data_IF_922717679463
#
_entry.id   IF_922717679463
#
_cell.length_a   1.000
_cell.length_b   1.000
_cell.length_c   1.000
_cell.angle_alpha   90.00
_cell.angle_beta   90.00
_cell.angle_gamma   90.00
#
_symmetry.space_group_name_H-M   'P 1'
#
loop_
_entity.id
_entity.type
_entity.pdbx_description
1 polymer ?
#
# COMPACT_ATOMS: atom_id res chain seq x y z
N UNK A 1 -21.19 -35.44 -9.36
CA UNK A 1 -20.21 -34.15 -8.39
C UNK A 1 -19.61 -33.36 -9.96
N UNK A 2 -20.53 -32.04 -10.47
CA UNK A 2 -20.26 -31.34 -11.21
C UNK A 2 -18.12 -30.33 -11.18
N UNK A 3 -17.73 -29.90 -12.31
CA UNK A 3 -16.32 -29.16 -12.35
C UNK A 3 -16.80 -27.84 -12.93
N UNK A 4 -17.03 -26.79 -11.73
CA UNK A 4 -17.04 -25.28 -12.18
C UNK A 4 -15.45 -25.26 -12.71
N UNK A 5 -15.18 -24.72 -13.77
CA UNK A 5 -13.68 -24.36 -14.57
C UNK A 5 -13.62 -22.74 -14.22
N UNK A 6 -12.18 -22.60 -13.79
CA UNK A 6 -12.04 -21.45 -13.22
C UNK A 6 -12.35 -21.30 -11.43
N UNK A 7 -12.40 -22.44 -11.34
CA UNK A 7 -12.62 -22.20 -9.42
C UNK A 7 -11.93 -23.61 -9.00
N UNK A 8 -11.31 -22.94 -7.52
CA UNK A 8 -10.50 -24.06 -6.61
C UNK A 8 -11.26 -24.92 -6.15
N UNK A 9 -10.64 -26.09 -6.19
CA UNK A 9 -11.29 -27.30 -5.71
C UNK A 9 -12.16 -27.04 -3.96
N UNK A 10 -12.07 -26.01 -3.36
CA UNK A 10 -12.70 -25.75 -2.41
C UNK A 10 -14.01 -25.08 -2.59
N UNK A 11 -13.90 -24.25 -3.68
CA UNK A 11 -14.83 -23.19 -4.33
C UNK A 11 -15.61 -24.21 -5.02
N UNK A 12 -15.44 -25.25 -6.04
CA UNK A 12 -16.21 -26.25 -6.55
C UNK A 12 -16.92 -26.97 -5.44
N UNK A 13 -16.64 -27.50 -4.39
CA UNK A 13 -17.13 -28.11 -3.53
C UNK A 13 -18.10 -27.72 -2.76
N UNK A 14 -17.82 -26.38 -2.69
CA UNK A 14 -19.47 -25.52 -2.11
C UNK A 14 -20.13 -25.10 -3.36
N UNK A 15 -19.65 -24.86 -4.29
CA UNK A 15 -20.99 -25.25 -5.75
C UNK A 15 -21.55 -26.55 -5.42
N UNK A 16 -20.79 -27.84 -5.62
CA UNK A 16 -21.77 -28.71 -5.39
C UNK A 16 -22.61 -28.85 -4.17
N UNK A 17 -21.76 -28.43 -3.37
CA UNK A 17 -22.81 -28.87 -1.93
C UNK A 17 -24.10 -27.61 -1.98
N UNK A 18 -24.03 -26.47 -3.06
CA UNK A 18 -24.91 -25.34 -2.96
C UNK A 18 -26.18 -26.53 -3.74
N UNK A 19 -26.25 -27.45 -4.63
CA UNK A 19 -26.61 -28.07 -5.19
C UNK A 19 -27.71 -29.10 -4.77
N UNK A 20 -26.82 -29.74 -3.79
CA UNK A 20 -27.08 -30.90 -2.88
C UNK A 20 -28.17 -30.32 -1.55
N UNK A 21 -27.29 -29.03 -1.34
CA UNK A 21 -28.95 -28.55 0.11
C UNK A 21 -30.02 -27.95 -0.74
N UNK A 22 -30.01 -27.61 -1.92
CA UNK A 22 -30.92 -27.09 -2.71
C UNK A 22 -32.15 -28.75 -3.20
N UNK A 23 -31.43 -29.43 -3.45
CA UNK A 23 -32.29 -30.69 -3.55
C UNK A 23 -32.50 -31.25 -2.16
N UNK A 24 -31.92 -31.31 -1.28
CA UNK A 24 -32.47 -31.80 0.43
C UNK A 24 -33.59 -30.75 0.79
N UNK A 25 -33.36 -29.72 0.25
CA UNK A 25 -34.57 -28.81 1.10
C UNK A 25 -35.87 -28.50 0.24
N UNK A 26 -35.82 -29.56 -1.34
CA UNK A 26 -36.98 -29.56 -2.04
C UNK A 26 -37.14 -28.37 -3.01
N UNK A 27 -36.43 -27.47 -3.35
CA UNK A 27 -36.12 -26.56 -3.95
C UNK A 27 -36.60 -26.71 -5.31
N UNK A 28 -36.85 -26.27 -6.49
CA UNK A 28 -36.52 -26.52 -8.31
C UNK A 28 -36.15 -25.86 -9.00
N UNK A 29 -34.81 -25.10 -7.68
CA UNK A 29 -33.78 -24.04 -8.18
C UNK A 29 -32.91 -24.19 -7.56
N UNK A 30 -31.58 -23.19 -8.24
CA UNK A 30 -29.98 -23.47 -7.12
C UNK A 30 -30.10 -21.85 -6.75
N UNK A 31 -30.66 -21.14 -6.16
CA UNK A 31 -30.22 -19.87 -5.12
C UNK A 31 -28.92 -19.05 -4.63
N UNK A 32 -29.03 -17.82 -4.62
CA UNK A 32 -28.18 -17.57 -3.76
C UNK A 32 -28.27 -17.91 -2.03
N UNK A 33 -29.01 -18.29 -1.55
CA UNK A 33 -29.24 -18.89 -0.17
C UNK A 33 -28.62 -20.26 -0.13
N UNK A 34 -28.57 -20.99 -1.40
CA UNK A 34 -28.02 -22.21 -1.43
C UNK A 34 -26.86 -22.34 -1.71
N UNK A 35 -25.68 -21.07 -1.96
CA UNK A 35 -24.52 -20.95 -2.35
C UNK A 35 -23.96 -20.59 -0.97
N UNK A 36 -24.97 -19.51 -0.02
CA UNK A 36 -24.51 -19.27 1.35
C UNK A 36 -24.28 -20.57 2.08
N UNK A 37 -25.27 -21.94 1.91
CA UNK A 37 -24.88 -22.84 2.77
C UNK A 37 -23.77 -23.76 2.15
N UNK A 38 -23.56 -23.80 0.76
CA UNK A 38 -22.06 -23.99 0.17
C UNK A 38 -20.95 -23.13 0.85
N UNK A 39 -21.13 -21.77 0.59
CA UNK A 39 -19.91 -21.37 1.99
C UNK A 39 -19.85 -21.80 2.84
N UNK A 40 -20.96 -22.64 3.93
CA UNK A 40 -21.00 -22.75 5.30
C UNK A 40 -20.62 -24.39 5.64
N UNK A 41 -20.07 -25.20 4.64
CA UNK A 41 -20.60 -26.59 4.38
C UNK A 41 -18.76 -27.01 5.07
N UNK A 42 -18.48 -26.19 5.47
CA UNK A 42 -16.47 -26.82 5.44
C UNK A 42 -16.06 -26.12 6.58
N UNK A 43 -16.09 -26.39 7.86
CA UNK A 43 -15.22 -25.00 8.73
C UNK A 43 -14.15 -24.62 8.08
N UNK A 44 -13.40 -25.52 7.56
CA UNK A 44 -11.99 -25.19 6.85
C UNK A 44 -11.86 -24.59 5.96
N UNK A 45 -13.17 -23.70 5.04
CA UNK A 45 -12.66 -22.57 4.01
C UNK A 45 -12.99 -21.75 4.59
N UNK A 46 -12.27 -20.28 4.09
CA UNK A 46 -12.11 -19.24 4.42
C UNK A 46 -12.86 -18.17 4.64
N UNK A 47 -14.08 -18.88 4.04
CA UNK A 47 -15.73 -18.35 4.12
C UNK A 47 -16.78 -18.91 5.40
N UNK A 48 -16.47 -19.98 5.75
CA UNK A 48 -16.97 -20.50 6.67
C UNK A 48 -16.30 -20.18 8.07
N UNK A 49 -15.03 -19.30 8.25
CA UNK A 49 -13.99 -18.92 9.12
C UNK A 49 -14.81 -17.53 9.27
N UNK A 50 -15.26 -17.10 7.98
CA UNK A 50 -15.22 -15.15 8.18
C UNK A 50 -16.39 -15.50 8.91
N UNK A 51 -17.95 -16.51 7.65
CA UNK A 51 -19.15 -15.55 8.77
C UNK A 51 -19.05 -16.58 9.94
N UNK A 52 -18.49 -17.43 10.37
CA UNK A 52 -18.28 -18.23 11.82
C UNK A 52 -17.49 -16.83 12.95
N UNK A 53 -17.03 -16.20 13.00
CA UNK A 53 -16.79 -15.23 13.44
C UNK A 53 -17.83 -14.20 13.73
N UNK A 54 -18.98 -14.19 13.00
CA UNK A 54 -20.39 -13.54 13.16
C UNK A 54 -21.16 -14.50 13.77
N UNK A 55 -20.98 -15.32 14.11
CA UNK A 55 -21.93 -16.78 14.83
C UNK A 55 -22.51 -17.28 13.65
N UNK A 56 -22.44 -16.95 12.62
CA UNK A 56 -23.51 -17.48 11.49
C UNK A 56 -22.85 -18.84 11.23
N UNK A 57 -23.53 -20.13 11.22
CA UNK A 57 -23.26 -22.12 11.55
C UNK A 57 -24.43 -22.07 10.32
N UNK A 58 -24.15 -23.35 9.58
CA UNK A 58 -24.46 -23.67 8.51
C UNK A 58 -26.12 -24.32 9.37
N UNK A 59 -26.14 -24.79 10.55
CA UNK A 59 -27.77 -25.18 11.24
C UNK A 59 -28.38 -23.93 10.81
N UNK A 60 -27.92 -22.92 11.58
CA UNK A 60 -28.51 -21.62 11.41
C UNK A 60 -29.26 -21.32 10.76
N UNK A 61 -28.03 -20.69 9.26
CA UNK A 61 -28.59 -20.48 7.67
C UNK A 61 -29.63 -21.48 7.46
N UNK A 62 -29.54 -22.89 7.16
CA UNK A 62 -30.32 -23.76 7.11
C UNK A 62 -31.97 -23.72 7.38
N UNK A 63 -31.75 -23.30 8.73
CA UNK A 63 -32.90 -23.27 9.71
C UNK A 63 -33.62 -21.74 9.09
N UNK A 64 -33.16 -20.81 9.20
CA UNK A 64 -33.68 -19.49 8.67
C UNK A 64 -33.69 -19.63 7.11
N UNK A 65 -33.29 -20.20 6.40
CA UNK A 65 -33.81 -20.47 4.71
C UNK A 65 -35.22 -22.00 5.03
N UNK A 66 -35.21 -22.63 5.62
CA UNK A 66 -36.44 -23.35 5.95
C UNK A 66 -37.46 -22.44 6.23
N UNK A 67 -37.28 -21.26 7.25
CA UNK A 67 -38.34 -20.25 8.22
C UNK A 67 -39.19 -19.43 6.98
N UNK A 68 -38.10 -19.29 5.78
CA UNK A 68 -38.62 -17.95 5.17
C UNK A 68 -38.62 -18.26 3.55
N UNK A 69 -38.49 -19.46 3.68
CA UNK A 69 -38.14 -19.86 1.86
C UNK A 69 -39.66 -21.33 1.94
N UNK A 70 -38.91 -22.07 2.61
CA UNK A 70 -40.43 -23.31 3.14
C UNK A 70 -39.44 -24.36 2.44
N UNK A 71 -39.47 -25.55 2.52
CA UNK A 71 -39.44 -26.66 2.31
C UNK A 71 -40.37 -27.61 1.50
N UNK A 72 -39.94 -28.27 0.37
CA UNK A 72 -40.81 -28.51 -0.80
C UNK A 72 -40.23 -29.97 -0.87
N UNK A 73 -40.71 -30.74 -1.94
CA UNK A 73 -40.79 -32.28 -2.29
C UNK A 73 -39.20 -32.25 -2.62
N UNK A 74 -38.65 -33.64 -2.23
CA UNK A 74 -37.47 -34.04 -2.74
C UNK A 74 -37.36 -33.50 -4.67
N UNK A 75 -36.23 -33.41 -4.93
CA UNK A 75 -35.80 -32.67 -6.31
C UNK A 75 -34.42 -33.42 -6.79
N UNK A 76 -34.18 -33.71 -8.42
CA UNK A 76 -32.73 -33.44 -8.87
C UNK A 76 -32.36 -32.75 -9.61
N UNK A 77 -31.76 -31.74 -9.27
CA UNK A 77 -31.29 -30.12 -10.04
C UNK A 77 -29.83 -30.69 -10.51
N UNK A 78 -29.58 -29.69 -11.38
CA UNK A 78 -28.23 -29.91 -12.46
C UNK A 78 -27.89 -28.20 -12.49
N UNK A 79 -26.84 -28.34 -13.10
CA UNK A 79 -26.16 -26.74 -13.15
C UNK A 79 -27.09 -25.93 -13.95
N UNK A 80 -27.54 -26.27 -14.64
CA UNK A 80 -28.65 -25.78 -15.74
C UNK A 80 -29.95 -24.82 -14.70
N UNK A 81 -30.17 -25.36 -13.48
CA UNK A 81 -31.07 -25.12 -12.34
C UNK A 81 -31.04 -24.00 -11.98
N UNK A 82 -29.64 -23.34 -11.74
CA UNK A 82 -28.89 -22.58 -11.19
C UNK A 82 -29.97 -20.80 -11.62
N UNK A 83 -30.45 -19.92 -11.01
CA UNK A 83 -31.24 -18.96 -10.87
C UNK A 83 -30.14 -18.11 -12.00
N UNK A 84 -30.69 -16.97 -12.87
CA UNK A 84 -30.08 -16.30 -13.59
C UNK A 84 -29.10 -15.19 -12.89
N UNK A 85 -29.81 -14.82 -11.54
CA UNK A 85 -28.72 -14.05 -10.58
C UNK A 85 -27.46 -14.82 -9.82
N UNK A 86 -27.81 -15.88 -9.70
CA UNK A 86 -26.76 -16.54 -8.84
C UNK A 86 -25.79 -16.83 -10.10
N UNK A 87 -26.18 -16.82 -11.52
CA UNK A 87 -25.40 -17.24 -12.23
C UNK A 87 -24.45 -15.79 -12.34
N UNK A 88 -24.91 -14.72 -12.18
CA UNK A 88 -24.24 -13.80 -12.43
C UNK A 88 -23.59 -13.53 -10.87
N UNK A 89 -23.87 -14.09 -9.72
CA UNK A 89 -22.97 -14.12 -8.69
C UNK A 89 -21.44 -14.87 -8.89
N UNK A 90 -21.78 -16.08 -9.74
CA UNK A 90 -21.03 -16.92 -10.08
C UNK A 90 -19.83 -16.33 -11.33
N UNK A 91 -20.15 -15.77 -11.80
CA UNK A 91 -19.59 -14.78 -13.09
C UNK A 91 -18.87 -13.56 -13.08
N UNK A 92 -19.54 -13.14 -11.87
CA UNK A 92 -18.89 -12.06 -10.65
C UNK A 92 -17.52 -12.63 -9.95
N UNK A 93 -17.72 -13.60 -9.69
CA UNK A 93 -16.73 -14.62 -8.56
C UNK A 93 -15.62 -14.84 -9.25
N UNK A 94 -15.58 -15.33 -10.75
CA UNK A 94 -15.18 -15.50 -11.46
C UNK A 94 -14.11 -14.17 -11.72
N UNK A 95 -14.58 -13.41 -12.53
CA UNK A 95 -14.14 -12.16 -12.66
C UNK A 95 -13.11 -11.70 -11.43
N UNK A 96 -13.13 -11.75 -10.08
CA UNK A 96 -12.48 -11.26 -9.10
C UNK A 96 -11.31 -12.76 -9.15
N UNK A 97 -11.32 -13.74 -9.64
CA UNK A 97 -10.87 -14.57 -9.09
C UNK A 97 -9.18 -14.38 -10.44
N UNK A 98 -9.93 -14.02 -11.30
CA UNK A 98 -8.85 -13.81 -12.48
C UNK A 98 -7.87 -12.77 -12.10
N UNK A 99 -7.78 -12.11 -11.32
CA UNK A 99 -7.05 -11.25 -10.32
C UNK A 99 -6.56 -11.85 -9.32
N UNK A 100 -6.50 -12.91 -9.10
CA UNK A 100 -5.89 -13.96 -8.28
C UNK A 100 -4.45 -14.33 -8.19
N UNK A 101 -3.73 -14.56 -7.57
CA UNK A 101 -2.29 -15.44 -7.35
C UNK A 101 -2.18 -16.50 -8.58
N UNK A 102 -3.44 -17.36 -8.69
CA UNK A 102 -3.53 -18.40 -9.42
C UNK A 102 -4.29 -18.64 -10.12
N UNK A 103 -4.82 -17.43 -10.70
CA UNK A 103 -5.97 -17.08 -11.42
C UNK A 103 -7.56 -18.12 -11.87
N UNK A 104 -7.42 -18.60 -10.16
CA UNK A 104 -8.62 -19.34 -10.07
C UNK A 104 -9.42 -18.00 -8.52
N UNK A 105 -11.25 -18.87 -8.60
CA UNK A 105 -11.88 -17.84 -8.14
C UNK A 105 -12.04 -18.99 -6.72
N UNK A 106 -11.52 -18.81 -5.59
CA UNK A 106 -11.70 -19.48 -4.58
C UNK A 106 -13.39 -19.08 -3.48
N UNK A 107 -13.41 -19.46 -2.54
CA UNK A 107 -14.82 -19.78 -1.75
C UNK A 107 -14.50 -17.99 -1.20
N UNK A 108 -13.92 -17.52 -0.99
CA UNK A 108 -13.54 -15.86 -0.56
C UNK A 108 -14.35 -15.33 -1.75
N UNK A 109 -13.63 -15.12 -2.94
CA UNK A 109 -14.13 -14.49 -4.14
C UNK A 109 -15.34 -15.01 -4.50
N UNK A 110 -16.27 -16.01 -4.15
CA UNK A 110 -17.54 -16.17 -4.38
C UNK A 110 -18.47 -15.50 -3.38
N UNK A 111 -18.20 -15.40 -1.88
CA UNK A 111 -18.35 -14.88 -1.44
C UNK A 111 -18.67 -13.43 -0.92
N UNK A 112 -17.68 -13.04 -1.78
CA UNK A 112 -17.34 -11.16 -1.94
C UNK A 112 -18.63 -11.18 -3.37
N UNK A 113 -18.60 -12.03 -3.88
CA UNK A 113 -19.40 -11.56 -5.44
C UNK A 113 -21.15 -11.94 -4.96
N UNK A 114 -21.14 -12.46 -3.54
CA UNK A 114 -22.95 -12.79 -3.04
C UNK A 114 -23.14 -11.76 -2.61
N UNK A 115 -22.18 -11.28 -1.75
CA UNK A 115 -22.64 -9.84 -0.67
C UNK A 115 -22.87 -8.62 -1.60
N UNK A 116 -21.85 -8.69 -2.99
CA UNK A 116 -22.35 -7.22 -3.70
C UNK A 116 -23.59 -7.52 -4.77
N UNK A 117 -24.31 -8.39 -4.02
CA UNK A 117 -25.60 -8.49 -5.05
C UNK A 117 -26.64 -8.57 -3.70
N UNK A 118 -26.40 -7.58 -3.10
CA UNK A 118 -26.98 -6.89 -2.10
C UNK A 118 -28.87 -7.55 -1.50
N UNK A 119 -29.54 -7.35 -2.81
CA UNK A 119 -30.96 -7.79 -3.23
C UNK A 119 -31.20 -9.45 -3.07
N UNK A 120 -29.74 -9.97 -3.25
CA UNK A 120 -30.18 -11.52 -3.06
C UNK A 120 -30.90 -12.03 -2.34
N UNK A 121 -31.38 -13.36 -2.06
CA UNK A 121 -32.08 -13.75 -0.66
C UNK A 121 -30.64 -14.23 0.27
N UNK A 122 -29.81 -14.89 -0.26
CA UNK A 122 -28.37 -15.00 0.42
C UNK A 122 -27.86 -14.12 1.73
N UNK A 123 -28.08 -12.75 1.42
CA UNK A 123 -28.26 -11.49 1.68
C UNK A 123 -29.26 -11.46 2.59
N UNK A 124 -30.46 -11.37 2.00
CA UNK A 124 -31.74 -11.29 3.00
C UNK A 124 -31.81 -12.00 4.24
N UNK A 125 -31.22 -13.44 3.87
CA UNK A 125 -30.52 -14.58 5.15
C UNK A 125 -29.73 -14.20 6.39
N UNK A 126 -28.70 -13.49 5.40
CA UNK A 126 -27.41 -12.65 6.38
C UNK A 126 -27.87 -11.76 7.70
N UNK A 127 -29.19 -10.59 6.56
CA UNK A 127 -30.00 -10.01 7.61
C UNK A 127 -30.51 -10.10 8.78
N UNK A 128 -31.62 -11.31 8.80
CA UNK A 128 -32.40 -11.62 9.21
C UNK A 128 -31.58 -12.66 10.35
N UNK A 129 -30.65 -12.68 10.37
CA UNK A 129 -29.49 -13.63 11.67
C UNK A 129 -28.57 -12.54 12.16
N UNK A 130 -29.18 -11.30 11.91
CA UNK A 130 -28.58 -10.19 12.65
C UNK A 130 -26.60 -9.44 11.99
N UNK A 131 -26.86 -10.01 11.08
CA UNK A 131 -26.00 -9.24 10.22
C UNK A 131 -26.26 -8.92 8.91
N UNK A 132 -24.96 -7.61 8.72
CA UNK A 132 -25.20 -6.72 7.41
C UNK A 132 -24.38 -7.47 6.28
N UNK A 133 -24.69 -7.31 5.13
CA UNK A 133 -23.15 -7.46 4.01
C UNK A 133 -22.10 -6.90 4.15
N UNK A 134 -22.94 -5.50 4.89
CA UNK A 134 -21.10 -4.56 4.89
C UNK A 134 -20.44 -5.42 5.77
N UNK A 135 -21.07 -5.91 7.16
CA UNK A 135 -19.82 -6.07 8.06
C UNK A 135 -19.24 -7.16 7.25
N UNK A 136 -19.70 -8.14 6.48
CA UNK A 136 -19.24 -9.59 5.95
C UNK A 136 -17.87 -8.93 5.42
N UNK A 137 -18.30 -7.80 4.50
CA UNK A 137 -17.44 -7.68 3.10
C UNK A 137 -16.35 -7.26 3.87
N UNK A 138 -16.24 -6.42 4.83
CA UNK A 138 -15.01 -5.71 5.47
C UNK A 138 -14.59 -6.45 6.23
N UNK A 139 -14.58 -7.78 6.59
CA UNK A 139 -14.13 -9.30 7.14
C UNK A 139 -13.35 -10.36 5.96
N UNK A 140 -14.21 -9.90 5.09
CA UNK A 140 -13.95 -10.55 3.63
C UNK A 140 -12.45 -9.84 3.33
N UNK A 141 -12.59 -8.50 3.01
CA UNK A 141 -11.45 -7.83 2.73
C UNK A 141 -9.94 -8.19 3.23
N UNK A 142 -10.09 -8.29 5.22
CA UNK A 142 -9.20 -8.51 5.85
C UNK A 142 -8.70 -9.55 5.72
N UNK A 143 -9.62 -10.93 5.59
CA UNK A 143 -8.91 -11.94 5.06
C UNK A 143 -8.57 -12.49 4.07
N UNK A 144 -8.58 -11.68 2.77
CA UNK A 144 -7.99 -11.47 1.52
C UNK A 144 -6.65 -11.47 1.91
N UNK A 145 -6.40 -10.54 2.81
CA UNK A 145 -4.93 -10.39 3.58
C UNK A 145 -4.60 -11.22 4.15
N UNK A 146 -4.97 -12.57 4.88
CA UNK A 146 -4.70 -13.35 5.39
C UNK A 146 -4.37 -14.35 4.79
N UNK A 147 -4.99 -14.94 3.41
CA UNK A 147 -4.92 -15.97 2.90
C UNK A 147 -3.46 -15.70 1.91
N UNK A 148 -3.55 -14.54 1.33
CA UNK A 148 -2.08 -14.45 0.76
C UNK A 148 -0.95 -14.69 1.78
N UNK A 149 -0.88 -14.26 2.64
CA UNK A 149 0.07 -14.65 4.08
C UNK A 149 0.32 -15.98 3.86
N UNK A 150 0.05 -16.62 3.46
CA UNK A 150 0.55 -18.44 3.80
C UNK A 150 1.42 -18.99 2.83
N UNK A 151 1.63 -18.45 1.16
CA UNK A 151 2.27 -19.39 0.17
C UNK A 151 2.93 -17.89 -1.02
N UNK A 152 3.32 -17.11 -0.32
CA UNK A 152 4.57 -16.26 -0.69
C UNK A 152 5.27 -15.57 0.16
N UNK A 153 5.96 -15.72 0.37
CA UNK A 153 7.15 -15.34 1.31
C UNK A 153 7.93 -14.28 0.66
N UNK A 154 7.62 -13.20 0.78
CA UNK A 154 8.79 -12.03 0.03
C UNK A 154 8.39 -11.23 -0.50
N UNK A 155 7.46 -11.12 -1.51
CA UNK A 155 7.45 -9.77 -2.24
C UNK A 155 5.88 -9.13 -2.74
N UNK A 156 4.87 -9.54 -2.09
CA UNK A 156 3.18 -8.83 -2.43
C UNK A 156 2.71 -8.97 -1.08
N UNK A 157 3.24 -8.28 0.17
CA UNK A 157 2.50 -8.39 1.25
C UNK A 157 2.48 -6.47 1.29
N UNK A 158 0.69 -6.49 1.12
CA UNK A 158 0.32 -4.99 1.24
C UNK A 158 0.72 -4.31 -0.04
N UNK A 159 -0.53 -3.45 -0.72
CA UNK A 159 -0.47 -1.87 -0.65
C UNK A 159 -0.59 -1.57 0.28
N UNK A 160 0.60 -1.51 1.20
CA UNK A 160 0.73 -1.12 2.32
C UNK A 160 0.63 0.94 1.92
N UNK A 161 0.26 1.28 2.85
CA UNK A 161 0.02 2.83 3.25
C UNK A 161 1.27 3.37 2.27
N UNK A 162 2.81 2.72 2.68
CA UNK A 162 3.85 3.40 2.24
C UNK A 162 3.91 3.40 0.43
N UNK A 163 3.44 2.22 -0.61
CA UNK A 163 3.16 2.40 -1.85
C UNK A 163 2.18 2.85 -1.82
N UNK A 164 1.18 3.74 -1.32
CA UNK A 164 0.28 3.97 -1.68
C UNK A 164 0.63 5.91 -1.67
N UNK A 165 1.58 6.21 -0.96
CA UNK A 165 1.78 7.46 -0.65
C UNK A 165 3.07 7.46 -0.47
N UNK A 166 4.02 6.54 -1.13
CA UNK A 166 5.40 6.56 -0.77
C UNK A 166 5.86 6.43 -2.51
N UNK A 167 7.28 6.60 -2.90
CA UNK A 167 8.34 6.00 -3.85
C UNK A 167 9.09 5.73 -3.20
N UNK A 168 9.28 4.15 -3.62
CA UNK A 168 10.51 3.57 -3.52
C UNK A 168 11.55 4.09 -4.25
N UNK A 169 12.59 4.85 -3.77
CA UNK A 169 13.63 5.19 -4.40
C UNK A 169 14.55 4.10 -4.98
N UNK A 170 14.92 3.47 -4.12
CA UNK A 170 15.94 2.23 -4.09
C UNK A 170 15.51 1.51 -5.33
N UNK A 171 14.23 0.92 -5.12
CA UNK A 171 13.38 0.04 -5.91
C UNK A 171 13.97 0.63 -7.70
N UNK A 172 13.34 1.96 -7.63
CA UNK A 172 13.60 3.08 -8.81
C UNK A 172 15.44 3.16 -9.38
N UNK A 173 16.12 2.91 -8.44
CA UNK A 173 17.32 2.73 -8.54
C UNK A 173 18.12 1.73 -9.45
N UNK A 174 17.51 0.78 -8.83
CA UNK A 174 17.89 -0.55 -9.17
C UNK A 174 17.27 -1.00 -10.69
N UNK A 175 16.21 -0.44 -11.03
CA UNK A 175 15.42 -0.93 -12.23
C UNK A 175 16.16 0.55 -13.41
N UNK A 176 17.17 1.64 -13.37
CA UNK A 176 17.31 2.24 -13.96
C UNK A 176 16.38 4.03 -13.76
N UNK A 177 15.59 3.93 -13.72
CA UNK A 177 14.54 5.18 -13.00
C UNK A 177 14.96 6.01 -12.21
N UNK A 178 16.46 6.17 -12.09
CA UNK A 178 16.50 7.60 -11.60
C UNK A 178 18.31 7.89 -12.60
N UNK A 179 18.19 9.33 -12.71
CA UNK A 179 19.13 10.05 -13.71
C UNK A 179 20.27 10.15 -12.14
N UNK A 180 21.87 9.90 -13.34
CA UNK A 180 23.13 9.79 -12.10
C UNK A 180 22.95 11.05 -11.21
N UNK A 181 23.36 11.14 -10.08
CA UNK A 181 23.42 12.29 -9.39
C UNK A 181 25.09 12.79 -9.67
N UNK A 182 25.80 13.73 -10.04
CA UNK A 182 26.74 14.88 -10.45
C UNK A 182 26.72 15.19 -9.02
N UNK A 183 28.22 15.72 -8.62
CA UNK A 183 28.57 16.62 -7.82
C UNK A 183 27.74 17.17 -6.80
N UNK A 184 27.16 15.72 -6.46
CA UNK A 184 26.75 15.75 -4.78
C UNK A 184 27.37 14.43 -3.96
N UNK A 185 28.53 14.40 -4.20
CA UNK A 185 28.93 12.91 -3.39
C UNK A 185 29.60 13.68 -2.38
N UNK A 186 29.70 14.82 -2.03
CA UNK A 186 30.35 15.04 -0.27
C UNK A 186 29.17 15.41 0.72
N UNK A 187 28.02 15.33 -0.27
CA UNK A 187 26.69 15.43 0.69
C UNK A 187 26.11 13.99 1.55
N UNK A 188 26.22 13.06 -0.28
CA UNK A 188 25.69 12.02 -0.14
C UNK A 188 26.60 11.22 0.97
N UNK A 189 27.77 11.40 1.00
CA UNK A 189 28.45 10.61 2.07
C UNK A 189 28.44 11.30 3.44
N UNK A 190 27.96 12.69 3.50
CA UNK A 190 27.72 13.00 4.95
C UNK A 190 26.23 12.57 5.45
N UNK A 191 25.64 12.17 4.52
CA UNK A 191 24.18 12.17 4.76
C UNK A 191 24.83 10.18 4.97
N UNK A 192 25.47 9.47 4.56
CA UNK A 192 25.70 7.96 5.04
C UNK A 192 26.38 8.17 6.00
N UNK A 193 27.36 9.15 6.74
CA UNK A 193 27.63 9.08 7.86
C UNK A 193 27.18 9.59 8.83
N UNK A 194 25.95 10.29 8.62
CA UNK A 194 25.00 10.50 10.08
C UNK A 194 23.88 9.09 9.56
N UNK A 195 23.63 8.42 8.99
CA UNK A 195 22.83 8.02 9.18
C UNK A 195 23.54 6.25 9.83
N UNK A 196 24.78 6.10 10.06
CA UNK A 196 25.34 5.32 10.80
C UNK A 196 26.05 5.66 12.37
N UNK A 197 25.02 6.97 12.70
CA UNK A 197 25.60 7.28 14.10
C UNK A 197 24.89 6.41 14.84
N UNK A 198 25.24 6.35 15.87
CA UNK A 198 24.26 5.60 17.62
C UNK A 198 23.14 7.05 17.50
N UNK A 199 23.05 8.28 17.60
CA UNK A 199 22.37 9.42 18.05
C UNK A 199 22.65 10.87 17.27
N UNK A 200 21.63 11.65 16.85
CA UNK A 200 21.15 12.28 15.90
C UNK A 200 21.75 12.17 14.28
N UNK A 201 21.22 10.56 14.25
CA UNK A 201 21.34 9.89 13.23
C UNK A 201 20.27 9.60 11.55
N UNK A 202 19.71 11.04 12.00
CA UNK A 202 18.51 11.99 11.03
C UNK A 202 19.15 12.78 10.02
N UNK A 203 19.59 13.14 9.34
CA UNK A 203 20.50 13.87 8.38
C UNK A 203 18.87 14.97 7.82
N UNK A 204 19.51 16.14 7.69
CA UNK A 204 18.28 17.27 7.30
C UNK A 204 18.88 18.15 6.42
N UNK A 205 18.45 17.77 4.99
CA UNK A 205 19.56 18.85 4.04
C UNK A 205 18.63 20.06 3.91
N UNK A 206 19.55 21.17 4.22
CA UNK A 206 19.08 22.89 3.81
C UNK A 206 19.93 23.54 2.80
N UNK A 207 19.44 23.64 2.50
CA UNK A 207 19.69 25.06 1.06
C UNK A 207 18.15 25.52 0.37
N UNK A 208 18.42 26.32 -0.65
CA UNK A 208 17.54 27.02 -1.15
C UNK A 208 16.90 26.02 -1.94
N UNK A 209 15.17 26.45 -2.57
CA UNK A 209 14.77 26.03 -2.90
C UNK A 209 15.29 25.95 -5.05
N UNK A 210 15.44 24.74 -5.31
CA UNK A 210 16.00 24.32 -6.10
C UNK A 210 17.08 23.73 -6.29
N UNK A 211 17.95 23.63 -5.70
CA UNK A 211 19.63 23.76 -5.04
C UNK A 211 20.06 21.84 -5.55
N UNK A 212 18.79 21.04 -5.59
CA UNK A 212 19.43 19.54 -5.32
C UNK A 212 19.07 19.06 -4.36
N UNK A 213 18.09 19.17 -3.45
CA UNK A 213 18.02 18.42 -2.14
C UNK A 213 17.32 17.01 -2.42
N UNK A 214 16.92 16.67 -3.08
CA UNK A 214 16.02 15.63 -3.70
C UNK A 214 17.04 14.87 -4.57
N UNK A 215 17.84 15.39 -5.21
CA UNK A 215 19.04 14.48 -6.01
C UNK A 215 20.12 13.67 -4.89
N UNK A 216 20.42 14.62 -3.97
CA UNK A 216 20.82 14.37 -2.54
C UNK A 216 20.50 12.49 -2.10
N UNK A 217 18.85 12.57 -2.02
CA UNK A 217 18.33 11.42 -1.30
C UNK A 217 17.99 10.07 -2.57
N UNK A 218 18.13 10.71 -3.83
CA UNK A 218 18.11 9.81 -5.15
C UNK A 218 19.33 9.06 -5.49
N UNK A 219 20.83 10.16 -5.13
CA UNK A 219 22.07 9.48 -5.27
C UNK A 219 22.22 8.82 -3.83
N UNK A 220 21.63 9.11 -2.56
CA UNK A 220 21.84 7.39 -2.05
C UNK A 220 21.08 6.52 -2.00
N UNK A 221 19.56 6.85 -2.81
CA UNK A 221 19.02 5.06 -2.79
C UNK A 221 19.97 4.10 -4.53
N UNK A 222 20.84 5.34 -4.96
CA UNK A 222 21.74 5.05 -6.47
C UNK A 222 22.89 4.21 -5.43
N UNK A 223 23.43 4.58 -4.06
CA UNK A 223 24.70 3.98 -3.59
C UNK A 223 24.12 2.70 -2.81
N UNK A 224 22.63 2.83 -2.39
CA UNK A 224 22.57 1.62 -1.59
C UNK A 224 22.28 0.18 -2.67
N UNK A 225 21.81 0.99 -3.79
CA UNK A 225 20.91 -0.19 -4.51
C UNK A 225 22.36 -1.05 -5.59
N UNK A 226 23.68 -0.05 -5.74
CA UNK A 226 24.96 -0.66 -5.88
C UNK A 226 25.94 -1.09 -4.97
N UNK A 227 25.21 -1.19 -3.76
CA UNK A 227 25.99 -1.67 -2.56
C UNK A 227 27.21 -0.79 -2.14
N UNK A 228 27.58 -0.01 -2.69
CA UNK A 228 28.70 1.28 -2.53
C UNK A 228 28.10 1.88 -1.14
N UNK A 229 27.78 1.03 -0.02
CA UNK A 229 27.41 2.05 1.25
C UNK A 229 27.84 0.81 2.47
N UNK A 230 28.10 1.80 3.62
CA UNK A 230 28.69 0.77 5.26
C UNK A 230 27.53 -0.63 5.22
N UNK A 231 28.16 -1.17 5.78
CA UNK A 231 26.96 -2.72 6.08
C UNK A 231 25.76 -2.39 6.63
N UNK A 232 25.49 -1.71 7.69
CA UNK A 232 24.65 -1.10 8.19
C UNK A 232 23.58 -0.97 7.37
N UNK A 233 23.52 -0.54 6.06
CA UNK A 233 22.75 0.26 4.77
C UNK A 233 22.69 -0.35 3.81
N UNK A 234 23.52 -1.52 3.32
CA UNK A 234 23.22 -2.50 2.68
C UNK A 234 22.50 -3.35 2.03
N UNK A 235 21.08 -3.47 3.34
CA UNK A 235 19.58 -3.87 2.96
C UNK A 235 18.42 -2.60 3.41
N UNK A 236 19.20 -1.28 2.92
CA UNK A 236 18.02 -0.44 3.62
C UNK A 236 17.33 0.00 2.47
N UNK A 237 15.66 0.14 2.21
CA UNK A 237 15.08 0.90 1.49
C UNK A 237 14.53 2.38 1.76
N UNK A 238 14.78 3.27 0.40
CA UNK A 238 14.79 4.88 0.95
C UNK A 238 13.56 4.95 0.40
N UNK A 239 12.41 5.48 0.92
CA UNK A 239 11.14 5.69 0.59
C UNK A 239 10.91 6.93 0.71
N UNK A 240 10.93 7.81 -0.57
CA UNK A 240 9.84 9.35 -0.30
C UNK A 240 8.65 9.16 -0.43
N UNK A 241 7.95 9.72 0.94
CA UNK A 241 6.75 10.34 1.29
C UNK A 241 5.81 11.40 0.54
N UNK A 242 5.29 11.08 -0.41
CA UNK A 242 4.45 12.69 -0.59
C UNK A 242 3.73 12.77 0.63
N UNK A 243 4.01 13.98 1.19
CA UNK A 243 2.59 14.74 2.35
C UNK A 243 1.82 15.33 1.71
N UNK A 244 1.88 15.98 0.27
CA UNK A 244 0.59 16.48 -0.50
C UNK A 244 -0.64 15.41 -0.75
N UNK A 245 0.21 14.23 -1.29
CA UNK A 245 -1.02 13.16 -1.34
C UNK A 245 -1.23 12.69 -0.52
N UNK A 246 -0.79 12.81 0.65
CA UNK A 246 -1.34 12.26 1.97
C UNK A 246 -2.87 13.46 2.96
N UNK A 247 -2.58 14.49 2.07
CA UNK A 247 -3.39 15.19 2.93
C UNK A 247 -4.65 15.73 1.92
N UNK A 248 -4.51 15.21 0.34
CA UNK A 248 -5.33 15.05 -0.69
C UNK A 248 -6.64 13.74 -0.26
N UNK A 249 -7.68 14.91 -0.06
CA UNK A 249 -9.02 13.75 -0.17
C UNK A 249 -9.45 13.29 1.10
N UNK A 250 -8.48 14.26 2.55
CA UNK A 250 -8.61 13.79 3.98
C UNK A 250 -10.15 14.99 3.86
N UNK A 251 -11.27 14.79 4.66
CA UNK A 251 -12.36 15.25 5.06
C UNK A 251 -12.03 15.82 6.54
N UNK A 252 -11.53 14.98 7.27
CA UNK A 252 -11.08 15.22 8.80
C UNK A 252 -9.93 15.33 8.80
N UNK A 253 -9.05 16.14 10.02
CA UNK A 253 -7.95 16.45 10.75
C UNK A 253 -7.58 14.43 11.36
N UNK A 254 -7.97 14.02 11.89
CA UNK A 254 -8.30 12.73 11.82
C UNK A 254 -7.32 11.69 10.98
N UNK A 255 -8.22 11.46 9.74
CA UNK A 255 -7.11 10.63 8.37
C UNK A 255 -6.11 10.93 8.16
N UNK A 256 -5.54 12.21 8.18
CA UNK A 256 -4.15 12.41 7.94
C UNK A 256 -3.49 12.22 8.77
N UNK A 257 -3.43 11.97 10.39
CA UNK A 257 -3.05 11.80 11.19
C UNK A 257 -2.96 10.22 11.34
N UNK A 258 -3.68 9.60 11.17
CA UNK A 258 -3.84 7.79 10.75
C UNK A 258 -3.27 7.90 10.02
N UNK A 259 -3.16 8.08 8.73
CA UNK A 259 -2.16 7.77 8.11
C UNK A 259 -0.78 8.13 7.91
N UNK A 260 -0.25 8.66 8.54
CA UNK A 260 1.20 9.43 8.88
C UNK A 260 1.51 7.85 9.97
N UNK A 261 0.45 7.44 11.15
CA UNK A 261 0.81 6.77 12.40
C UNK A 261 0.57 5.72 11.10
N UNK A 262 0.08 4.94 10.00
CA UNK A 262 0.19 3.94 9.68
C UNK A 262 1.52 3.76 9.08
N UNK A 263 1.76 4.83 8.43
CA UNK A 263 3.38 5.09 7.80
C UNK A 263 4.55 4.21 8.88
N UNK A 264 4.31 5.21 10.02
CA UNK A 264 5.30 4.90 10.76
C UNK A 264 5.29 3.39 11.62
N UNK A 265 3.78 3.05 11.57
CA UNK A 265 3.96 1.89 12.21
C UNK A 265 4.30 0.59 11.03
N UNK A 266 3.95 1.09 10.14
CA UNK A 266 4.68 0.31 8.70
C UNK A 266 6.24 0.36 8.65
N UNK A 267 6.70 1.77 8.51
CA UNK A 267 8.38 1.53 8.81
C UNK A 267 8.80 0.64 10.08
N UNK A 268 8.38 1.16 10.85
CA UNK A 268 8.59 0.46 12.35
C UNK A 268 8.85 -0.97 12.15
N UNK A 269 7.43 -1.66 11.54
CA UNK A 269 7.89 -3.30 11.77
C UNK A 269 8.90 -3.80 10.47
N UNK A 270 8.99 -3.04 9.42
CA UNK A 270 9.75 -3.47 8.36
C UNK A 270 11.19 -3.49 9.23
N UNK A 271 11.58 -2.36 9.65
CA UNK A 271 13.00 -2.28 10.11
C UNK A 271 14.27 -1.79 9.21
N UNK A 272 13.85 -1.72 7.82
CA UNK A 272 14.96 -1.56 6.74
C UNK A 272 14.59 -0.51 5.87
N UNK A 273 13.79 0.69 6.65
CA UNK A 273 13.23 1.73 5.85
C UNK A 273 13.78 2.56 6.07
N UNK A 274 14.62 3.76 5.26
CA UNK A 274 14.75 5.26 5.95
C UNK A 274 13.68 5.78 4.74
N UNK A 275 12.58 6.96 5.54
CA UNK A 275 11.95 7.78 4.87
C UNK A 275 13.11 8.83 4.87
N UNK A 276 12.60 9.98 2.80
CA UNK A 276 13.07 10.83 2.24
C UNK A 276 11.63 11.65 2.77
N UNK A 277 11.56 12.90 3.36
CA UNK A 277 10.68 13.85 3.82
C UNK A 277 11.04 14.94 3.36
N UNK A 278 10.70 15.32 1.82
CA UNK A 278 10.98 16.81 1.46
C UNK A 278 9.43 17.58 2.22
N UNK A 279 9.99 18.71 2.19
CA UNK A 279 9.57 19.95 2.63
C UNK A 279 9.38 19.11 4.39
N UNK A 280 10.06 18.99 4.83
CA UNK A 280 9.92 18.52 6.33
C UNK A 280 8.81 19.66 7.42
N UNK A 281 9.33 20.89 7.03
CA UNK A 281 8.71 21.73 8.05
C UNK A 281 7.37 21.98 8.01
N UNK A 282 6.32 21.02 6.83
CA UNK A 282 5.28 21.05 6.47
C UNK A 282 4.53 19.91 7.43
N UNK A 283 5.47 19.37 7.98
CA UNK A 283 4.91 18.34 9.77
C UNK A 283 5.10 18.78 10.96
N UNK A 284 5.61 19.67 11.03
CA UNK A 284 6.66 20.30 12.23
C UNK A 284 5.73 21.56 12.24
N UNK A 285 5.16 22.23 10.94
CA UNK A 285 4.89 23.57 11.28
C UNK A 285 3.42 23.66 11.23
N UNK A 286 2.54 22.70 10.46
CA UNK A 286 1.01 22.51 10.60
C UNK A 286 0.45 23.01 11.60
N UNK A 287 1.33 22.71 13.26
CA UNK A 287 0.18 23.44 14.08
C UNK A 287 0.11 24.83 14.38
N UNK A 288 0.37 26.07 13.91
CA UNK A 288 0.45 27.62 13.95
C UNK A 288 -0.37 28.06 13.44
N UNK A 289 -1.58 27.28 12.49
CA UNK A 289 -2.75 27.96 11.82
C UNK A 289 -3.99 27.08 12.51
N UNK A 290 -4.85 27.61 13.41
CA UNK A 290 -5.86 27.30 13.76
C UNK A 290 -6.35 25.98 12.59
N UNK A 291 -6.63 24.56 13.39
CA UNK A 291 -7.07 23.78 12.10
C UNK A 291 -5.90 22.70 11.60
N UNK A 292 -4.82 23.37 11.20
CA UNK A 292 -3.07 22.81 11.27
C UNK A 292 -2.46 21.08 12.01
N UNK A 293 -2.19 20.51 11.12
CA UNK A 293 -2.10 19.13 11.44
C UNK A 293 -0.66 18.84 12.28
N UNK A 294 -0.25 18.46 13.93
CA UNK A 294 0.64 18.53 14.42
C UNK A 294 1.38 16.92 14.09
N UNK A 295 1.74 16.27 12.95
CA UNK A 295 1.84 15.38 12.35
C UNK A 295 3.43 15.25 13.31
N UNK A 296 3.89 16.28 13.61
CA UNK A 296 5.52 15.88 14.43
C UNK A 296 5.00 14.88 16.21
N UNK A 297 3.83 15.64 16.26
CA UNK A 297 3.91 14.58 17.60
C UNK A 297 3.56 13.29 17.48
N UNK A 298 3.28 12.71 16.09
CA UNK A 298 3.26 10.94 16.09
C UNK A 298 4.90 10.88 15.84
N UNK A 299 5.19 11.43 14.70
CA UNK A 299 6.85 11.05 14.65
C UNK A 299 7.74 11.09 15.78
N UNK A 300 7.70 12.19 16.73
CA UNK A 300 8.82 12.34 17.64
C UNK A 300 8.81 11.16 18.52
N UNK A 301 7.68 10.69 18.86
CA UNK A 301 8.12 9.40 20.18
C UNK A 301 9.00 8.14 18.96
N UNK A 302 8.65 8.02 18.03
CA UNK A 302 9.52 6.86 17.10
C UNK A 302 10.85 7.77 16.91
N UNK A 303 10.92 8.47 16.79
CA UNK A 303 12.02 9.73 16.28
C UNK A 303 13.19 9.26 18.01
N UNK A 304 12.63 9.38 19.03
CA UNK A 304 12.90 9.66 19.98
C UNK A 304 13.70 8.29 20.82
N UNK A 305 13.11 7.07 20.08
CA UNK A 305 13.25 6.02 20.45
C UNK A 305 14.34 5.14 19.15
N UNK A 306 14.53 5.69 18.41
CA UNK A 306 15.54 5.49 17.43
C UNK A 306 15.02 4.55 16.40
N UNK A 307 13.54 3.95 16.61
CA UNK A 307 13.04 2.77 16.11
C UNK A 307 12.61 3.22 14.07
N UNK A 308 12.63 4.57 14.08
CA UNK A 308 12.39 4.80 12.39
C UNK A 308 13.90 5.96 12.06
N UNK A 309 14.80 5.82 11.12
CA UNK A 309 15.16 7.25 10.67
C UNK A 309 14.74 7.69 9.34
N UNK A 310 15.07 8.83 9.16
CA UNK A 310 14.43 10.02 8.53
C UNK A 310 15.56 11.18 7.70
N UNK A 311 15.67 11.20 6.46
CA UNK A 311 16.21 11.77 5.79
C UNK A 311 15.60 13.18 5.53
N UNK A 312 15.46 14.43 6.14
CA UNK A 312 14.43 15.54 5.63
C UNK A 312 14.92 16.48 4.86
N UNK A 313 14.16 17.30 3.76
CA UNK A 313 14.61 18.11 3.46
C UNK A 313 14.00 19.60 3.56
N UNK A 314 14.50 20.62 3.72
CA UNK A 314 13.38 22.15 4.18
C UNK A 314 15.05 22.95 3.78
N UNK A 315 14.28 24.63 3.75
CA UNK A 315 15.12 25.48 3.64
C UNK A 315 15.52 25.84 5.15
N UNK A 316 16.78 26.81 5.02
CA UNK A 316 17.51 27.18 6.26
C UNK A 316 16.25 27.75 7.22
N UNK A 317 15.65 28.93 6.69
CA UNK A 317 14.86 29.72 7.71
C UNK A 317 13.84 28.15 8.22
N UNK A 318 13.51 27.56 7.72
CA UNK A 318 12.43 27.02 7.92
C UNK A 318 12.33 25.96 9.05
N UNK A 319 13.78 25.62 8.68
CA UNK A 319 14.88 24.56 9.65
C UNK A 319 14.82 25.21 10.72
N UNK A 320 15.59 26.70 11.20
CA UNK A 320 15.34 27.75 12.49
C UNK A 320 14.15 27.86 12.71
N UNK A 321 13.11 27.74 12.33
CA UNK A 321 11.79 28.17 12.62
C UNK A 321 10.65 27.31 13.49
N UNK A 322 11.25 26.02 12.53
CA UNK A 322 10.55 24.62 12.96
C UNK A 322 11.10 23.63 13.46
N UNK A 323 12.39 23.68 13.17
CA UNK A 323 13.22 22.12 13.47
C UNK A 323 13.80 22.44 14.64
N UNK A 324 14.43 23.59 14.82
CA UNK A 324 15.84 23.91 15.79
C UNK A 324 14.90 24.82 17.07
N UNK A 325 14.17 25.06 17.30
CA UNK A 325 13.18 25.30 18.15
C UNK A 325 12.74 24.49 19.27
N UNK A 326 11.84 22.89 19.03
CA UNK A 326 11.78 21.84 18.89
C UNK A 326 12.97 21.11 19.41
N UNK A 327 12.80 21.19 20.81
CA UNK A 327 14.64 20.16 21.73
C UNK A 327 14.36 19.03 21.38
N UNK A 328 13.15 18.17 21.13
CA UNK A 328 12.95 16.84 21.21
C UNK A 328 13.31 16.92 19.41
N UNK A 329 13.26 17.79 18.36
CA UNK A 329 13.58 17.61 17.11
C UNK A 329 15.27 17.72 16.99
N UNK A 330 15.24 18.90 17.46
CA UNK A 330 16.69 19.14 17.73
C UNK A 330 17.82 18.30 17.82
N UNK A 331 17.71 17.38 18.70
CA UNK A 331 18.29 16.46 19.67
C UNK A 331 18.72 15.05 18.46
N UNK A 332 17.81 15.12 17.38
CA UNK A 332 17.66 14.01 16.75
C UNK A 332 17.98 14.46 15.39
N UNK A 333 17.89 15.37 14.22
CA UNK A 333 18.27 15.95 13.56
C UNK A 333 19.86 16.36 13.65
N UNK A 334 20.40 16.16 12.28
CA UNK A 334 21.98 16.97 11.87
C UNK A 334 21.83 17.16 10.58
N UNK A 335 22.43 19.02 10.42
CA UNK A 335 22.15 19.14 9.28
C UNK A 335 22.74 19.05 8.29
N UNK A 336 22.94 19.00 6.64
CA UNK A 336 23.88 18.83 5.69
C UNK A 336 23.60 19.98 4.66
N UNK A 337 24.13 20.91 4.54
CA UNK A 337 24.18 21.59 3.92
C UNK A 337 24.40 21.79 2.45
N UNK A 338 23.31 21.67 1.77
CA UNK A 338 23.09 21.41 -0.16
C UNK A 338 23.39 23.00 -0.56
N UNK A 339 23.96 23.65 -1.04
CA UNK A 339 24.57 24.63 -1.74
C UNK A 339 24.46 25.19 -3.36
N UNK A 340 24.28 25.67 -4.17
CA UNK A 340 24.26 25.98 -5.24
C UNK A 340 25.24 25.22 -5.42
N UNK A 341 25.59 24.56 -6.80
CA UNK A 341 27.08 24.28 -7.32
C UNK A 341 27.52 25.39 -8.06
N UNK A 342 29.00 25.41 -7.89
CA UNK A 342 29.39 26.22 -8.86
C UNK A 342 29.92 25.78 -10.16
N UNK A 343 30.11 26.72 -11.13
CA UNK A 343 30.47 26.72 -12.22
C UNK A 343 30.84 25.25 -13.32
N UNK A 344 31.91 25.25 -12.53
CA UNK A 344 32.43 23.47 -13.03
C UNK A 344 32.05 22.49 -12.94
N UNK A 345 31.15 22.27 -11.73
CA UNK A 345 29.79 21.28 -11.18
C UNK A 345 29.11 21.48 -11.84
N UNK A 346 28.16 22.58 -11.93
CA UNK A 346 26.74 22.53 -12.78
C UNK A 346 27.38 22.28 -14.69
N UNK A 347 28.42 22.24 -14.83
CA UNK A 347 29.00 21.66 -16.36
C UNK A 347 28.99 20.70 -16.26
N UNK A 348 29.42 19.95 -15.27
CA UNK A 348 29.74 18.23 -15.15
C UNK A 348 28.15 17.52 -15.38
N UNK A 349 27.31 18.44 -14.27
CA UNK A 349 25.97 18.01 -14.06
C UNK A 349 25.09 17.55 -15.38
N UNK A 350 25.12 18.60 -16.10
CA UNK A 350 24.78 18.88 -17.93
C UNK A 350 25.24 18.05 -18.71
N UNK A 351 26.45 17.88 -18.09
CA UNK A 351 27.41 16.65 -19.00
C UNK A 351 26.60 15.49 -18.89
N UNK A 352 26.08 15.26 -17.79
CA UNK A 352 26.51 13.94 -17.32
C UNK A 352 24.56 13.41 -17.74
N UNK A 353 23.93 14.59 -18.05
CA UNK A 353 22.09 14.71 -18.01
C UNK A 353 21.65 14.81 -19.68
N UNK A 354 23.03 15.44 -20.42
CA UNK A 354 23.08 15.83 -22.08
C UNK A 354 22.41 14.69 -22.87
N UNK A 355 22.82 12.77 -22.46
CA UNK A 355 22.44 12.00 -23.71
C UNK A 355 21.07 12.09 -23.31
N UNK A 356 20.29 12.00 -22.17
CA UNK A 356 19.45 11.82 -21.55
C UNK A 356 18.24 12.72 -22.41
N UNK A 357 18.49 13.89 -22.06
CA UNK A 357 17.87 15.04 -23.68
C UNK A 357 18.14 15.05 -24.11
N UNK A 358 19.19 14.43 -24.94
CA UNK A 358 19.41 14.24 -26.46
C UNK A 358 18.58 13.33 -26.73
N UNK A 359 18.38 12.32 -26.40
CA UNK A 359 17.62 11.00 -26.76
C UNK A 359 16.19 11.83 -26.64
N UNK A 360 15.57 12.00 -25.70
CA UNK A 360 14.35 12.29 -25.19
C UNK A 360 14.10 12.92 -25.91
N UNK A 361 14.75 14.49 -26.25
CA UNK A 361 14.17 15.66 -27.50
C UNK A 361 14.46 15.07 -28.87
N UNK A 362 15.31 14.04 -28.86
CA UNK A 362 16.20 13.88 -30.44
C UNK A 362 16.80 14.85 -31.20
N UNK A 363 17.64 16.18 -30.36
CA UNK A 363 17.91 16.99 -30.70
C UNK A 363 19.90 16.23 -29.98
N UNK A 364 20.83 17.38 -30.81
CA UNK A 364 22.20 17.20 -30.49
C UNK A 364 22.75 18.62 -29.48
N UNK A 365 23.40 18.76 -28.51
CA UNK A 365 23.88 19.48 -27.38
C UNK A 365 24.99 19.27 -27.49
N UNK A 366 25.97 20.53 -27.87
CA UNK A 366 27.15 20.81 -28.46
C UNK A 366 27.64 21.45 -26.84
N UNK A 367 28.95 20.98 -26.71
CA UNK A 367 29.59 21.46 -25.22
C UNK A 367 29.34 23.01 -25.16
N UNK A 368 30.12 23.73 -26.20
CA UNK A 368 29.52 24.92 -26.30
C UNK A 368 28.52 25.66 -25.93
N UNK A 369 27.27 24.61 -26.56
CA UNK A 369 25.47 25.13 -26.05
C UNK A 369 25.68 25.41 -24.37
N UNK A 370 26.03 23.92 -23.70
CA UNK A 370 26.05 23.63 -22.12
C UNK A 370 27.00 24.67 -21.69
N UNK A 371 28.37 24.91 -22.40
CA UNK A 371 29.09 26.62 -21.14
C UNK A 371 28.12 27.88 -21.44
N UNK A 372 27.70 27.94 -22.51
CA UNK A 372 27.06 28.77 -22.92
C UNK A 372 25.80 28.98 -21.69
N UNK A 373 25.00 27.64 -21.72
CA UNK A 373 23.81 28.01 -20.88
C UNK A 373 24.49 28.15 -19.07
N UNK A 374 25.57 27.29 -19.03
CA UNK A 374 25.86 28.06 -17.59
C UNK A 374 26.94 29.49 -17.49
N UNK A 375 26.79 30.14 -18.31
CA UNK A 375 27.54 31.37 -18.86
C UNK A 375 26.71 32.37 -18.47
N UNK A 376 25.11 32.60 -19.08
CA UNK A 376 23.64 33.16 -19.32
C UNK A 376 22.81 32.92 -18.12
N UNK A 377 23.01 31.64 -16.87
CA UNK A 377 22.32 31.42 -16.41
C UNK A 377 22.76 32.14 -14.55
N UNK A 378 24.28 32.21 -14.62
CA UNK A 378 24.84 33.36 -13.72
C UNK A 378 24.78 34.48 -14.18
#
# INVERSE_FOLDING_TARGET
>A
MYKFTGFTQSANNALNYSIEAAENLGHTYIGSEHILLGLLSDSRMVSASILGSKKITLKKAEEQIKNVVGIGLPTNLTPDDITPRCRKIIENALALGRNAPLGESGTQQLLSALLRETQCAGCKILSSLGVTPYDVSSDVLKASDISESKNSKLSEMKKNMISKYGKDLTELAENGGIDPVIGRNAQIKRVIEILCRRTKNNPCLIGEPGVGKTAVAEGLALQIASGDVPELLKNKRVISVDLTCMVAGTKYRGDFEERIKNIIDEVCKDGNIILFIDELHNIVGAGSAEGAVDAANILKPSLARGEIQVVGATTLDEYRKYIEKDAALERRFQTVSVDEPDRETTILMLKGLKERYEKHHNVKISDEAINSAVDLSV
#
